data_IF_425776719332
#
_entry.id   IF_425776719332
#
_cell.length_a   1.000
_cell.length_b   1.000
_cell.length_c   1.000
_cell.angle_alpha   90.00
_cell.angle_beta   90.00
_cell.angle_gamma   90.00
#
_symmetry.space_group_name_H-M   'P 1'
#
loop_
_entity.id
_entity.type
_entity.pdbx_description
1 polymer ?
#
# COMPACT_ATOMS: atom_id res chain seq x y z
N UNK A 1 -20.61 -6.22 -7.96
CA UNK A 1 -19.47 -5.43 -8.17
C UNK A 1 -18.43 -5.74 -8.09
N UNK A 2 -17.43 -5.52 -8.77
CA UNK A 2 -16.23 -5.73 -9.39
C UNK A 2 -15.32 -5.03 -8.63
N UNK A 3 -14.31 -5.47 -7.83
CA UNK A 3 -13.57 -4.79 -6.98
C UNK A 3 -12.02 -5.46 -7.82
N UNK A 4 -11.31 -4.32 -8.66
CA UNK A 4 -9.97 -4.69 -8.62
C UNK A 4 -9.37 -3.59 -8.17
N UNK A 5 -7.74 -4.26 -8.40
CA UNK A 5 -6.15 -3.27 -7.65
C UNK A 5 -5.62 -3.03 -8.91
N UNK A 6 -5.30 -1.73 -9.44
CA UNK A 6 -4.64 -1.09 -10.37
C UNK A 6 -3.44 -0.10 -9.75
N UNK A 7 -3.03 0.02 -10.55
CA UNK A 7 -1.65 1.51 -10.45
C UNK A 7 -2.41 2.55 -11.67
N UNK A 8 -2.34 3.76 -11.07
CA UNK A 8 -3.08 4.54 -12.12
C UNK A 8 -1.07 4.90 -13.09
N UNK A 9 -1.82 5.18 -14.28
CA UNK A 9 -0.87 5.12 -15.69
C UNK A 9 0.22 6.48 -14.93
N UNK A 10 -0.04 7.45 -14.99
CA UNK A 10 0.39 9.33 -14.70
C UNK A 10 0.83 9.09 -12.62
N UNK A 11 1.51 9.22 -12.54
CA UNK A 11 2.26 9.50 -11.36
C UNK A 11 1.03 10.77 -10.52
N UNK A 12 0.51 11.77 -10.79
CA UNK A 12 -0.23 12.75 -10.84
C UNK A 12 -1.08 12.21 -10.82
N UNK A 13 -1.99 11.64 -11.31
CA UNK A 13 -3.15 11.12 -11.35
C UNK A 13 -3.47 9.66 -10.28
N UNK A 14 -2.46 9.35 -10.05
CA UNK A 14 -2.30 7.92 -8.72
C UNK A 14 -2.80 8.96 -7.68
N UNK A 15 -1.64 10.46 -7.16
CA UNK A 15 -1.40 11.47 -6.22
C UNK A 15 -2.80 12.33 -6.05
N UNK A 16 -3.07 12.62 -7.02
CA UNK A 16 -4.68 13.27 -7.10
C UNK A 16 -5.54 12.21 -6.03
N UNK A 17 -5.66 11.09 -7.06
CA UNK A 17 -6.98 10.11 -6.40
C UNK A 17 -6.62 9.68 -5.17
N UNK A 18 -5.72 9.11 -4.54
CA UNK A 18 -4.97 9.17 -2.87
C UNK A 18 -5.30 10.14 -2.41
N UNK A 19 -4.86 11.24 -2.86
CA UNK A 19 -4.91 12.08 -1.38
C UNK A 19 -6.41 12.64 -1.49
N UNK A 20 -7.29 12.97 -2.77
CA UNK A 20 -8.96 12.76 -2.42
C UNK A 20 -9.22 12.01 -1.65
N UNK A 21 -8.83 10.56 -1.94
CA UNK A 21 -9.92 9.71 -0.79
C UNK A 21 -9.39 9.46 0.23
N UNK A 22 -8.08 10.20 0.60
CA UNK A 22 -7.42 10.31 2.32
C UNK A 22 -8.24 11.19 2.60
N UNK A 23 -8.67 12.53 2.29
CA UNK A 23 -8.85 13.68 2.61
C UNK A 23 -10.63 13.69 2.98
N UNK A 24 -11.35 12.86 2.58
CA UNK A 24 -12.52 12.41 3.01
C UNK A 24 -13.09 11.64 3.89
N UNK A 25 -11.55 10.93 4.28
CA UNK A 25 -11.89 9.78 5.56
C UNK A 25 -11.42 9.88 6.59
N UNK A 26 -11.58 9.40 7.66
CA UNK A 26 -10.89 9.09 9.35
C UNK A 26 -10.04 7.30 8.91
N UNK A 27 -8.91 7.85 9.26
CA UNK A 27 -8.42 8.96 10.37
C UNK A 27 -7.68 9.74 9.75
N UNK A 28 -7.23 9.80 8.49
CA UNK A 28 -6.67 10.24 7.58
C UNK A 28 -7.21 11.81 6.97
N UNK A 29 -8.23 12.21 7.10
CA UNK A 29 -8.76 13.63 7.77
C UNK A 29 -8.20 14.24 8.52
N UNK A 30 -7.16 13.87 9.57
CA UNK A 30 -6.76 14.66 10.62
C UNK A 30 -5.70 14.36 10.99
N UNK A 31 -5.16 13.73 9.76
CA UNK A 31 -3.50 13.55 9.99
C UNK A 31 -2.76 14.64 9.26
N UNK A 32 -1.60 15.03 9.97
CA UNK A 32 -1.00 16.18 9.12
C UNK A 32 -0.60 15.78 7.93
N UNK A 33 -0.75 16.89 6.89
CA UNK A 33 -0.54 17.07 5.42
C UNK A 33 0.81 16.60 5.03
N UNK A 34 1.55 17.42 5.57
CA UNK A 34 3.41 17.03 5.41
C UNK A 34 3.19 15.56 5.21
N UNK A 35 3.21 14.75 6.22
CA UNK A 35 3.79 13.24 6.87
C UNK A 35 2.99 12.39 5.82
N UNK A 36 1.78 12.97 5.30
CA UNK A 36 0.53 12.01 4.73
C UNK A 36 1.28 11.96 2.89
N UNK A 37 1.36 13.61 2.37
CA UNK A 37 2.23 13.76 1.21
C UNK A 37 3.05 13.44 0.86
N UNK A 38 3.81 13.24 2.43
CA UNK A 38 5.42 12.56 1.74
C UNK A 38 4.83 10.94 1.51
N UNK A 39 4.52 9.92 2.98
CA UNK A 39 4.43 8.90 2.79
C UNK A 39 3.79 8.25 1.02
N UNK A 40 3.01 9.29 0.63
CA UNK A 40 2.16 9.13 -0.82
C UNK A 40 2.85 9.41 -1.77
N UNK A 41 3.94 9.92 -1.92
CA UNK A 41 4.83 10.64 -2.71
C UNK A 41 5.79 9.49 -3.05
N UNK A 42 6.29 9.22 -1.69
CA UNK A 42 7.48 8.20 -2.04
C UNK A 42 6.75 6.87 -2.60
N UNK A 43 5.48 6.37 -1.98
CA UNK A 43 5.01 5.31 -2.59
C UNK A 43 4.96 4.89 -4.09
N UNK A 44 4.09 6.16 -4.58
CA UNK A 44 4.36 6.76 -5.65
C UNK A 44 5.00 6.11 -6.59
N UNK A 45 6.61 6.77 -6.53
CA UNK A 45 8.26 6.92 -6.99
C UNK A 45 8.07 6.01 -7.02
N UNK A 46 8.43 4.79 -5.94
CA UNK A 46 8.60 3.19 -6.09
C UNK A 46 7.66 2.51 -6.77
N UNK A 47 6.39 2.71 -7.32
CA UNK A 47 5.48 2.16 -7.85
C UNK A 47 4.68 1.47 -7.06
N UNK A 48 5.06 1.39 -5.86
CA UNK A 48 4.61 0.39 -4.31
C UNK A 48 3.57 1.30 -3.87
N UNK A 49 2.68 1.13 -4.61
CA UNK A 49 0.93 1.59 -4.12
C UNK A 49 -0.04 0.47 -5.20
N UNK A 50 -1.52 0.67 -4.81
CA UNK A 50 -2.39 0.05 -5.27
C UNK A 50 -3.42 0.86 -5.12
N UNK A 51 -4.89 1.12 -5.67
CA UNK A 51 -5.60 1.52 -5.83
C UNK A 51 -6.89 0.55 -5.93
N UNK A 52 -7.82 0.52 -4.70
CA UNK A 52 -9.01 -0.24 -5.26
C UNK A 52 -9.96 0.41 -5.64
N UNK A 53 -10.49 -0.38 -6.92
CA UNK A 53 -11.57 0.43 -7.83
C UNK A 53 -12.91 -0.33 -7.87
N UNK A 54 -13.77 0.06 -7.51
CA UNK A 54 -15.29 -0.38 -8.03
C UNK A 54 -15.56 -0.39 -9.31
N UNK A 55 -15.93 -1.43 -10.10
CA UNK A 55 -16.87 -1.28 -11.30
C UNK A 55 -16.06 -0.21 -12.34
N UNK A 56 -14.87 -0.10 -12.36
CA UNK A 56 -13.41 0.32 -13.17
C UNK A 56 -13.35 1.84 -13.03
N UNK A 57 -14.23 2.34 -12.19
CA UNK A 57 -14.89 3.75 -11.93
C UNK A 57 -14.80 4.70 -10.64
N UNK A 58 -14.86 3.71 -9.85
CA UNK A 58 -14.43 4.48 -8.17
C UNK A 58 -13.44 4.18 -7.23
N UNK A 59 -12.86 5.02 -6.73
CA UNK A 59 -11.42 4.80 -5.56
C UNK A 59 -12.15 4.39 -4.52
N UNK A 60 -12.37 3.38 -3.72
CA UNK A 60 -12.82 2.55 -2.84
C UNK A 60 -11.57 2.55 -1.69
N UNK A 61 -10.45 2.60 -2.43
CA UNK A 61 -9.41 2.19 -1.45
C UNK A 61 -7.94 2.25 -1.76
N UNK A 62 -6.98 2.33 -1.07
CA UNK A 62 -5.59 1.73 -1.20
C UNK A 62 -5.12 1.38 -0.40
N UNK A 63 -3.76 0.78 -0.93
CA UNK A 63 -2.60 0.45 -0.29
C UNK A 63 -1.35 0.72 -0.49
N UNK A 64 -0.37 1.31 0.18
CA UNK A 64 0.90 1.87 0.47
C UNK A 64 2.22 1.40 0.94
N UNK A 65 2.93 0.54 0.13
CA UNK A 65 4.08 0.39 0.89
C UNK A 65 5.34 0.54 0.49
N UNK A 66 6.83 -0.38 1.18
CA UNK A 66 7.65 -0.16 1.00
C UNK A 66 8.60 -1.24 0.64
N UNK A 67 9.51 -1.71 0.38
CA UNK A 67 10.96 -3.00 0.69
C UNK A 67 11.50 -2.14 1.28
N UNK A 68 12.14 -3.13 2.59
CA UNK A 68 13.42 -2.26 3.17
C UNK A 68 13.74 -4.31 4.37
N UNK A 69 14.73 -4.05 4.43
CA UNK A 69 15.06 -4.97 5.81
C UNK A 69 14.17 -5.51 6.49
N UNK A 70 14.05 -6.43 7.55
CA UNK A 70 13.45 -6.63 8.86
C UNK A 70 13.59 -5.94 9.76
N UNK A 71 14.77 -5.47 10.23
CA UNK A 71 14.97 -4.54 11.47
C UNK A 71 14.51 -3.41 11.16
N UNK A 72 14.71 -2.44 9.84
CA UNK A 72 14.41 -0.91 9.54
C UNK A 72 12.80 -1.01 9.64
N UNK A 73 12.32 -2.28 9.36
CA UNK A 73 10.53 -2.35 8.97
C UNK A 73 9.88 -2.39 10.64
N UNK A 74 10.72 -3.49 11.36
CA UNK A 74 10.61 -3.68 12.54
C UNK A 74 11.13 -2.06 13.44
N UNK A 75 11.60 -1.43 13.56
CA UNK A 75 12.16 0.00 14.02
C UNK A 75 10.84 0.72 13.72
N UNK A 76 10.63 1.10 12.41
CA UNK A 76 9.80 1.80 12.00
C UNK A 76 8.21 1.47 12.74
N UNK A 77 7.75 -0.07 12.89
CA UNK A 77 6.35 -0.46 13.13
C UNK A 77 6.49 0.24 14.53
N UNK A 78 7.22 0.14 15.46
CA UNK A 78 7.51 0.73 16.98
C UNK A 78 7.79 1.82 16.70
N UNK A 79 7.59 3.21 15.88
CA UNK A 79 7.77 4.26 16.02
C UNK A 79 9.48 4.39 16.35
N UNK A 80 10.60 3.92 16.26
CA UNK A 80 11.96 4.04 16.68
C UNK A 80 12.80 4.58 15.78
N UNK A 81 11.81 4.76 14.72
CA UNK A 81 13.38 5.26 13.39
C UNK A 81 12.02 5.51 12.40
N UNK A 82 12.36 6.47 11.32
CA UNK A 82 11.66 6.61 10.24
C UNK A 82 12.58 6.45 8.82
N UNK A 83 12.44 5.39 8.19
CA UNK A 83 13.47 5.09 7.07
C UNK A 83 13.74 6.23 6.14
N UNK A 84 15.25 6.60 5.79
CA UNK A 84 14.97 6.96 4.46
C UNK A 84 14.67 6.30 2.90
N UNK A 85 14.15 7.40 2.26
CA UNK A 85 14.04 7.11 0.78
C UNK A 85 14.81 5.72 0.33
N UNK A 86 15.58 5.75 0.40
CA UNK A 86 16.82 4.79 -0.20
C UNK A 86 16.66 3.37 0.74
N UNK A 87 16.85 3.51 1.94
CA UNK A 87 16.17 2.33 2.78
C UNK A 87 15.07 1.61 2.67
N UNK A 88 14.12 2.30 1.32
CA UNK A 88 12.73 1.43 1.45
C UNK A 88 12.59 1.22 -0.59
N UNK A 89 13.55 0.92 -0.95
CA UNK A 89 13.45 1.33 -1.89
C UNK A 89 13.64 -0.41 -2.74
N UNK A 90 14.31 -1.55 -1.96
CA UNK A 90 14.20 -2.93 -1.80
C UNK A 90 14.61 -3.67 -0.37
N UNK A 91 14.47 -4.76 -0.53
CA UNK A 91 14.61 -5.39 0.49
C UNK A 91 13.81 -6.77 1.04
N UNK A 92 14.35 -7.74 1.55
CA UNK A 92 13.30 -8.81 1.75
C UNK A 92 12.17 -9.03 2.74
N UNK A 93 11.41 -7.46 3.17
CA UNK A 93 10.67 -7.39 4.02
C UNK A 93 9.80 -6.60 3.88
N UNK A 94 8.04 -6.90 3.20
CA UNK A 94 7.26 -5.51 3.26
C UNK A 94 6.85 -4.96 4.25
N UNK A 95 7.06 -3.59 4.26
CA UNK A 95 6.49 -2.41 5.03
C UNK A 95 5.32 -2.17 4.27
N UNK A 96 4.62 -2.02 5.34
CA UNK A 96 2.64 -1.61 4.74
C UNK A 96 2.84 -0.29 5.50
N UNK A 97 2.49 0.67 4.70
CA UNK A 97 2.56 2.25 5.70
C UNK A 97 1.76 3.05 5.51
N UNK A 98 0.96 2.75 4.96
CA UNK A 98 -0.56 3.31 5.06
C UNK A 98 -1.75 2.42 3.74
N UNK A 99 -2.96 2.26 4.44
CA UNK A 99 -3.87 1.40 3.89
C UNK A 99 -5.20 1.93 4.21
N UNK A 100 -6.30 2.41 3.05
CA UNK A 100 -7.55 2.38 3.77
C UNK A 100 -8.93 2.16 2.54
N UNK A 101 -9.85 1.10 3.22
CA UNK A 101 -11.03 1.46 2.34
C UNK A 101 -12.42 0.62 3.08
N UNK A 102 -13.22 1.08 2.25
CA UNK A 102 -14.77 1.30 2.82
C UNK A 102 -15.10 -0.33 2.93
N UNK A 103 -14.30 -1.36 3.43
CA UNK A 103 -14.84 -2.87 4.16
C UNK A 103 -13.80 -3.41 4.44
N UNK A 104 -13.65 -4.68 5.02
CA UNK A 104 -12.49 -5.83 5.01
C UNK A 104 -11.87 -6.14 3.62
N UNK A 105 -13.05 -6.22 2.84
CA UNK A 105 -12.59 -6.47 1.21
C UNK A 105 -11.55 -6.27 0.22
N UNK A 106 -11.31 -5.05 0.76
CA UNK A 106 -10.71 -4.04 0.18
C UNK A 106 -9.44 -4.39 0.74
N UNK A 107 -9.00 -4.01 2.97
CA UNK A 107 -7.95 -4.62 2.93
C UNK A 107 -7.77 -5.75 2.73
N UNK A 108 -8.11 -6.73 2.56
CA UNK A 108 -7.92 -8.35 2.26
C UNK A 108 -7.42 -8.41 0.52
N UNK A 109 -8.25 -7.29 -0.03
CA UNK A 109 -7.77 -7.23 -1.79
C UNK A 109 -6.29 -6.63 -1.62
N UNK A 110 -6.13 -5.57 -0.99
CA UNK A 110 -4.94 -5.61 -0.92
C UNK A 110 -3.69 -5.66 -0.74
N UNK A 111 -4.10 -7.00 0.54
CA UNK A 111 -3.03 -7.80 1.23
C UNK A 111 -2.27 -8.87 0.05
N UNK A 112 -3.31 -9.35 -0.93
CA UNK A 112 -3.49 -10.31 -1.96
C UNK A 112 -2.94 -10.18 -2.86
N UNK A 113 -2.70 -8.65 -3.40
CA UNK A 113 -2.35 -7.81 -4.18
C UNK A 113 -1.01 -7.67 -4.04
N UNK A 114 -0.20 -7.46 -2.74
CA UNK A 114 0.96 -7.33 -2.50
C UNK A 114 1.24 -8.50 -2.41
N UNK A 115 0.66 -9.24 -1.74
CA UNK A 115 1.35 -11.39 -1.25
C UNK A 115 1.54 -11.63 -2.95
N UNK A 116 0.74 -11.45 -4.18
CA UNK A 116 0.95 -12.10 -5.44
C UNK A 116 2.12 -11.52 -6.12
N UNK A 117 2.33 -10.12 -5.65
CA UNK A 117 3.88 -9.44 -5.70
C UNK A 117 5.07 -9.79 -5.33
N UNK A 118 4.94 -10.18 -4.37
CA UNK A 118 5.84 -10.74 -2.99
C UNK A 118 5.81 -11.92 -2.47
N UNK A 119 5.88 -12.97 -3.24
CA UNK A 119 4.98 -14.89 -2.55
C UNK A 119 6.25 -14.62 -1.59
N UNK A 120 5.68 -15.71 -0.93
CA UNK A 120 6.39 -15.74 1.03
C UNK A 120 7.40 -14.74 1.33
N UNK A 121 7.42 -13.65 1.05
CA UNK A 121 8.13 -12.41 1.20
C UNK A 121 7.53 -12.14 2.90
N UNK A 122 8.17 -11.59 3.83
CA UNK A 122 8.18 -11.11 5.31
C UNK A 122 7.07 -9.94 4.92
N UNK A 123 6.26 -9.60 6.01
CA UNK A 123 5.80 -7.89 6.09
C UNK A 123 5.25 -7.94 7.81
N UNK A 124 5.52 -6.23 7.40
CA UNK A 124 5.07 -5.90 9.11
C UNK A 124 4.22 -4.89 8.58
N UNK A 125 2.83 -4.49 9.05
CA UNK A 125 2.19 -3.27 9.37
C UNK A 125 1.35 -3.26 10.82
N UNK A 126 1.74 -1.61 10.73
CA UNK A 126 0.84 -1.01 11.46
C UNK A 126 -1.13 -1.45 10.95
N UNK A 127 -1.66 -1.44 12.19
CA UNK A 127 -3.06 -1.24 12.11
C UNK A 127 -3.38 -0.18 13.64
N UNK A 128 -4.09 0.98 12.73
CA UNK A 128 -4.59 1.94 13.72
C UNK A 128 -5.10 1.75 14.69
N UNK A 129 -6.17 0.67 14.60
CA UNK A 129 -7.04 -0.18 16.07
C UNK A 129 -6.07 -0.72 16.83
N UNK A 130 -4.94 -1.44 16.39
CA UNK A 130 -3.91 -2.43 17.28
C UNK A 130 -2.89 -1.72 17.83
N UNK A 131 -2.22 -1.97 18.87
CA UNK A 131 -1.35 -1.73 19.51
C UNK A 131 0.10 -2.13 19.32
N UNK A 132 0.23 -2.99 18.65
CA UNK A 132 1.04 -3.90 18.51
C UNK A 132 0.91 -4.15 16.69
N UNK A 133 2.20 -4.38 16.45
CA UNK A 133 2.45 -4.56 14.72
C UNK A 133 1.94 -5.60 14.12
N UNK A 134 1.25 -6.52 13.11
CA UNK A 134 0.97 -7.49 12.63
C UNK A 134 2.46 -7.69 11.70
N UNK A 135 3.09 -9.00 12.25
CA UNK A 135 4.21 -9.30 11.62
C UNK A 135 3.66 -10.79 10.77
N UNK A 136 4.07 -10.92 9.72
CA UNK A 136 4.33 -12.44 9.05
C UNK A 136 4.45 -12.77 7.93
N UNK A 137 4.45 -14.04 6.92
CA UNK A 137 4.83 -13.78 5.57
C UNK A 137 3.91 -14.14 4.74
N UNK A 138 4.20 -13.69 3.39
CA UNK A 138 2.43 -13.66 2.22
C UNK A 138 2.94 -15.47 2.26
N UNK A 139 1.72 -16.09 1.40
CA UNK A 139 1.58 -17.38 1.26
C UNK A 139 3.25 -17.07 0.18
N UNK A 140 3.31 -18.43 -0.12
CA UNK A 140 4.59 -18.75 -1.40
C UNK A 140 3.52 -19.06 -3.08
N UNK A 141 4.65 -18.40 -4.08
CA UNK A 141 3.52 -17.85 -5.15
C UNK A 141 2.56 -19.58 -5.17
N UNK A 142 1.97 -19.14 -6.05
CA UNK A 142 0.66 -20.29 -6.76
C UNK A 142 1.26 -20.92 -7.83
N UNK A 143 1.52 -22.51 -8.23
CA UNK A 143 1.58 -22.85 -8.95
C UNK A 143 1.51 -22.10 -10.62
N UNK A 144 2.05 -21.94 -11.77
CA UNK A 144 1.28 -20.42 -12.85
C UNK A 144 1.10 -19.76 -12.73
N UNK A 145 1.24 -18.77 -11.45
CA UNK A 145 1.03 -17.03 -11.38
C UNK A 145 2.07 -16.71 -11.77
N UNK A 146 0.64 -16.07 -13.16
CA UNK A 146 1.52 -15.20 -13.77
C UNK A 146 1.64 -13.66 -13.08
N UNK A 147 2.96 -12.97 -12.72
CA UNK A 147 2.67 -11.53 -12.06
C UNK A 147 1.87 -10.11 -12.77
N UNK A 148 1.03 -9.91 -12.04
CA UNK A 148 -0.03 -8.83 -12.23
C UNK A 148 0.53 -8.05 -12.98
N UNK A 149 0.67 -7.57 -13.93
CA UNK A 149 0.68 -6.19 -14.85
C UNK A 149 -0.26 -5.05 -14.51
N UNK A 150 0.36 -4.48 -13.59
CA UNK A 150 -0.63 -3.48 -13.00
C UNK A 150 -0.83 -1.94 -13.73
N UNK A 151 -0.41 -2.15 -14.87
CA UNK A 151 -1.12 -0.98 -16.06
C UNK A 151 -2.45 -1.04 -16.37
N UNK A 152 -3.39 -0.20 -15.77
CA UNK A 152 -4.83 0.26 -16.48
C UNK A 152 -4.90 1.40 -16.58
N UNK A 153 -5.79 1.93 -17.47
CA UNK A 153 -5.90 3.36 -18.14
C UNK A 153 -6.80 3.54 -16.86
N UNK A 154 -6.61 4.60 -15.66
CA UNK A 154 -6.86 4.77 -15.25
C UNK A 154 -7.27 6.46 -15.11
N UNK A 155 -7.98 7.05 -15.10
CA UNK A 155 -7.81 8.52 -15.08
C UNK A 155 -7.65 8.85 -16.99
N UNK A 156 -8.02 8.09 -18.37
CA UNK A 156 -8.46 8.94 -19.29
C UNK A 156 -9.35 10.11 -19.33
#
# INVERSE_FOLDING_TARGET
MALTFIRARRPDTAFTAIVTFLAARAPFDRMPLGPVIATVSGAIQRGHYALAVEDGREVVGLTCWALTDYDTALAWSRGEAQPSFDQTLNGDTVMMMMGGGDGPAIALGGLRHIGDRYPGQRYVMNRFDRKRPSLGRFPPARDGMVMASDETAFGE
#
